data_IF_330670348245
#
_entry.id   IF_330670348245
#
_cell.length_a   1.000
_cell.length_b   1.000
_cell.length_c   1.000
_cell.angle_alpha   90.00
_cell.angle_beta   90.00
_cell.angle_gamma   90.00
#
_symmetry.space_group_name_H-M   'P 1'
#
loop_
_entity.id
_entity.type
_entity.pdbx_description
1 polymer ?
#
# COMPACT_ATOMS: atom_id res chain seq x y z
N UNK A 1 -1.76 -3.27 -10.65
CA UNK A 1 -0.58 -2.42 -9.88
C UNK A 1 -0.55 -1.07 -9.82
N UNK A 2 -0.79 -0.86 -8.31
CA UNK A 2 -1.35 0.55 -7.96
C UNK A 2 0.06 0.95 -8.19
N UNK A 3 0.60 2.16 -8.81
CA UNK A 3 2.03 2.89 -8.70
C UNK A 3 1.71 4.10 -8.05
N UNK A 4 2.54 3.96 -7.55
CA UNK A 4 2.42 5.45 -6.26
C UNK A 4 3.39 6.48 -6.57
N UNK A 5 2.92 7.53 -7.22
CA UNK A 5 3.70 8.75 -7.65
C UNK A 5 4.36 9.46 -6.47
N UNK A 6 5.52 9.54 -5.80
CA UNK A 6 6.14 9.99 -4.92
C UNK A 6 6.69 11.64 -5.09
N UNK A 7 5.57 12.02 -5.93
CA UNK A 7 5.93 13.77 -5.79
C UNK A 7 4.78 14.66 -4.82
N UNK A 8 5.40 15.08 -3.47
CA UNK A 8 4.74 15.66 -2.17
C UNK A 8 3.30 14.13 -2.06
N UNK A 9 3.79 13.69 -0.94
CA UNK A 9 2.94 12.39 -0.11
C UNK A 9 1.98 12.23 0.12
N UNK A 10 0.75 13.21 -0.57
CA UNK A 10 -0.67 13.58 -0.80
C UNK A 10 -1.22 12.09 -1.76
N UNK A 11 0.27 11.83 -2.59
CA UNK A 11 -0.58 10.86 -3.86
C UNK A 11 -0.25 8.99 -3.12
N UNK A 12 0.96 9.43 -2.13
CA UNK A 12 1.25 8.18 -1.64
C UNK A 12 0.37 7.84 -0.46
N UNK A 13 -0.32 8.81 0.25
CA UNK A 13 -1.40 8.78 0.98
C UNK A 13 -3.22 8.04 0.74
N UNK A 14 -3.01 8.52 -0.59
CA UNK A 14 -4.35 8.34 -1.80
C UNK A 14 -4.46 7.11 -2.11
N UNK A 15 -3.48 6.01 -2.68
CA UNK A 15 -3.13 5.26 -2.80
C UNK A 15 -3.29 4.30 -1.55
N UNK A 16 -2.74 4.20 -0.61
CA UNK A 16 -3.12 3.94 0.97
C UNK A 16 -4.15 3.74 1.32
N UNK A 17 -4.75 4.96 1.73
CA UNK A 17 -6.19 5.08 2.20
C UNK A 17 -6.97 4.47 1.22
N UNK A 18 -6.85 4.04 -0.03
CA UNK A 18 -8.03 3.14 -0.78
C UNK A 18 -7.58 2.06 -0.83
N UNK A 19 -6.26 1.32 -0.55
CA UNK A 19 -6.17 0.36 -0.33
C UNK A 19 -7.42 0.08 0.90
N UNK A 20 -6.75 0.81 1.89
CA UNK A 20 -7.51 0.16 3.45
C UNK A 20 -8.73 0.25 3.34
N UNK A 21 -9.50 1.44 2.99
CA UNK A 21 -10.59 1.45 2.27
C UNK A 21 -11.34 0.11 2.05
N UNK A 22 -10.79 -0.64 0.92
CA UNK A 22 -11.17 -1.54 0.00
C UNK A 22 -11.23 -2.97 0.84
N UNK A 23 -9.80 -2.83 1.53
CA UNK A 23 -9.93 -3.83 2.40
C UNK A 23 -11.04 -4.26 3.87
N UNK A 24 -11.10 -2.95 4.11
CA UNK A 24 -12.06 -2.42 5.55
C UNK A 24 -13.93 -2.80 4.26
N UNK A 25 -14.17 -2.44 3.04
CA UNK A 25 -15.16 -2.89 2.35
C UNK A 25 -15.65 -3.89 1.78
N UNK A 26 -14.51 -5.00 1.56
CA UNK A 26 -14.03 -6.31 1.30
C UNK A 26 -15.69 -6.88 1.98
N UNK A 27 -15.60 -7.00 3.17
CA UNK A 27 -16.94 -7.60 4.18
C UNK A 27 -15.39 -8.84 4.43
N UNK A 28 -14.94 -9.41 3.62
CA UNK A 28 -14.00 -11.15 3.85
C UNK A 28 -12.86 -10.33 4.28
N UNK A 29 -11.92 -10.00 3.89
CA UNK A 29 -10.56 -9.63 4.57
C UNK A 29 -10.68 -8.86 5.95
N UNK A 30 -9.29 -8.50 6.64
CA UNK A 30 -9.21 -7.61 7.53
C UNK A 30 -7.97 -7.51 7.66
N UNK A 31 -7.05 -6.00 7.95
CA UNK A 31 -5.33 -5.99 8.01
C UNK A 31 -5.32 -6.84 9.17
N UNK A 32 -3.95 -7.43 8.86
CA UNK A 32 -3.49 -8.71 9.57
C UNK A 32 -1.88 -7.73 10.18
N UNK A 33 -1.92 -6.53 10.23
CA UNK A 33 -1.00 -5.79 11.20
C UNK A 33 -0.51 -6.37 12.66
N UNK A 34 0.50 -6.44 12.87
CA UNK A 34 0.99 -6.86 14.39
C UNK A 34 2.85 -6.73 13.86
N UNK A 35 3.34 -6.78 15.12
CA UNK A 35 4.61 -6.98 15.73
C UNK A 35 5.56 -7.72 14.38
N UNK A 36 5.21 -8.41 14.03
CA UNK A 36 5.92 -9.37 12.80
C UNK A 36 5.51 -9.25 11.26
N UNK A 37 4.37 -8.34 11.36
CA UNK A 37 4.03 -8.36 9.88
C UNK A 37 3.29 -6.95 10.24
N UNK A 38 3.94 -6.11 9.26
CA UNK A 38 3.37 -4.71 8.80
C UNK A 38 3.25 -4.39 7.54
N UNK A 39 2.61 -3.29 7.16
CA UNK A 39 2.61 -2.84 5.93
C UNK A 39 4.00 -2.10 5.57
N UNK A 40 3.95 -2.63 4.05
CA UNK A 40 5.80 -2.15 3.68
C UNK A 40 5.60 -0.97 1.96
N UNK A 41 6.06 -0.28 1.81
CA UNK A 41 6.44 0.32 0.86
C UNK A 41 8.10 0.03 0.20
N UNK A 42 8.24 -0.65 -0.51
CA UNK A 42 9.36 -1.15 -1.52
C UNK A 42 9.29 0.11 -2.72
N UNK A 43 10.68 0.65 -2.36
CA UNK A 43 10.87 1.65 -3.80
C UNK A 43 11.75 0.91 -4.57
N UNK A 44 10.72 0.56 -5.98
CA UNK A 44 11.82 0.00 -7.03
C UNK A 44 11.99 0.48 -8.33
N UNK A 45 12.18 1.62 -8.51
CA UNK A 45 12.78 2.75 -9.24
C UNK A 45 14.29 2.81 -8.68
N UNK A 46 15.54 3.20 -9.42
CA UNK A 46 16.52 3.23 -8.96
C UNK A 46 16.74 4.83 -8.78
N UNK A 47 17.54 5.48 -8.35
CA UNK A 47 17.68 6.85 -8.28
C UNK A 47 17.63 7.67 -9.56
N UNK A 48 18.22 7.39 -10.72
CA UNK A 48 18.34 7.76 -11.93
C UNK A 48 16.67 8.19 -12.69
N UNK A 49 16.39 7.13 -12.42
CA UNK A 49 14.54 6.85 -13.14
C UNK A 49 14.01 8.11 -12.48
N UNK A 50 14.21 8.61 -10.92
CA UNK A 50 13.63 9.23 -10.13
C UNK A 50 13.74 10.48 -10.80
N UNK A 51 15.02 10.95 -11.40
CA UNK A 51 15.73 12.24 -11.51
C UNK A 51 14.79 12.52 -12.99
N UNK A 52 14.94 11.53 -13.93
CA UNK A 52 13.82 11.69 -15.31
C UNK A 52 12.72 11.57 -14.83
N UNK A 53 11.80 11.18 -14.28
CA UNK A 53 10.58 10.91 -14.00
C UNK A 53 10.06 12.06 -12.88
N UNK A 54 10.49 12.59 -12.15
CA UNK A 54 10.05 13.63 -11.03
C UNK A 54 9.58 12.50 -9.54
N UNK A 55 10.06 11.64 -9.80
CA UNK A 55 8.83 10.73 -8.24
C UNK A 55 9.41 9.07 -8.50
N UNK A 56 9.59 8.48 -7.25
CA UNK A 56 10.15 7.27 -7.20
C UNK A 56 8.66 6.33 -7.70
N UNK A 57 9.10 5.33 -8.26
CA UNK A 57 8.06 3.96 -8.08
C UNK A 57 8.01 3.57 -6.55
N UNK A 58 7.05 2.85 -6.45
CA UNK A 58 6.77 2.53 -5.49
C UNK A 58 5.56 1.24 -5.07
N UNK A 59 5.99 0.10 -4.77
CA UNK A 59 4.86 -1.46 -4.80
C UNK A 59 4.85 -0.98 -3.25
N UNK A 60 3.25 -1.42 -2.72
CA UNK A 60 2.85 -1.41 -1.62
C UNK A 60 2.52 -3.00 -1.43
N UNK A 61 2.65 -3.23 0.18
CA UNK A 61 2.50 -4.61 0.23
C UNK A 61 1.46 -4.05 2.00
N UNK A 62 0.10 -5.33 1.76
CA UNK A 62 -0.41 -5.10 3.02
C UNK A 62 -0.73 -6.38 3.39
N UNK A 63 -0.45 -6.64 4.38
CA UNK A 63 -0.62 -8.40 5.48
C UNK A 63 -2.51 -8.53 5.52
N UNK A 64 -3.30 -9.33 4.74
CA UNK A 64 -4.59 -9.25 5.22
C UNK A 64 -4.49 -10.59 5.62
N UNK A 65 -5.97 -10.58 6.27
CA UNK A 65 -6.52 -12.52 6.47
C UNK A 65 -7.52 -12.28 6.63
N UNK A 66 -8.61 -13.31 6.47
CA UNK A 66 -9.51 -13.59 6.40
C UNK A 66 -10.46 -13.15 7.86
N UNK A 67 -11.57 -12.41 7.47
CA UNK A 67 -11.88 -12.37 8.49
C UNK A 67 -12.86 -13.11 9.25
N UNK A 68 -12.55 -14.03 10.55
CA UNK A 68 -13.16 -14.88 10.77
C UNK A 68 -15.27 -14.59 10.78
N UNK A 69 -15.80 -15.33 10.14
CA UNK A 69 -17.04 -15.62 10.43
C UNK A 69 -17.81 -15.70 11.85
N UNK A 70 -17.78 -14.30 12.08
CA UNK A 70 -18.94 -14.45 13.77
C UNK A 70 -19.66 -15.83 13.56
N UNK A 71 -19.56 -16.79 13.81
CA UNK A 71 -20.16 -18.08 14.33
C UNK A 71 -21.06 -17.87 15.68
#
# INVERSE_FOLDING_TARGET
>A
MAISVDADGANHDRVYNSILEWVTESGCFELDENDTRRSLGNITSPQYIKEVMGYHQMDLYFPIRIKEERI
#
